data_IF_329411635157
#
_entry.id   IF_329411635157
#
_cell.length_a   1.000
_cell.length_b   1.000
_cell.length_c   1.000
_cell.angle_alpha   90.00
_cell.angle_beta   90.00
_cell.angle_gamma   90.00
#
_symmetry.space_group_name_H-M   'P 1'
#
loop_
_entity.id
_entity.type
_entity.pdbx_description
1 polymer ?
#
# COMPACT_ATOMS: atom_id res chain seq x y z
N UNK A 1 6.36 -58.87 31.18
CA UNK A 1 5.08 -58.62 30.67
C UNK A 1 5.26 -58.35 29.37
N UNK A 2 5.24 -59.14 28.36
CA UNK A 2 5.11 -59.30 27.02
C UNK A 2 3.99 -58.51 26.09
N UNK A 3 4.91 -57.24 25.66
CA UNK A 3 3.58 -56.47 25.23
C UNK A 3 2.81 -56.79 23.59
N UNK A 4 1.81 -57.30 24.01
CA UNK A 4 1.13 -58.12 22.23
C UNK A 4 1.08 -56.91 21.38
N UNK A 5 1.45 -57.44 19.98
CA UNK A 5 1.64 -56.83 19.04
C UNK A 5 0.63 -56.28 18.57
N UNK A 6 -0.89 -56.59 18.87
CA UNK A 6 -2.13 -55.53 18.65
C UNK A 6 -1.73 -54.37 19.49
N UNK A 7 -1.30 -54.22 20.34
CA UNK A 7 -1.35 -53.30 21.54
C UNK A 7 -0.48 -51.61 20.34
N UNK A 8 0.35 -51.55 19.74
CA UNK A 8 1.05 -51.12 19.01
C UNK A 8 0.68 -50.91 17.78
N UNK A 9 -0.02 -51.52 16.88
CA UNK A 9 -0.38 -51.30 15.88
C UNK A 9 -1.83 -49.69 16.51
N UNK A 10 -2.88 -50.17 17.14
CA UNK A 10 -3.73 -49.32 17.15
C UNK A 10 -3.49 -48.00 18.08
N UNK A 11 -1.96 -47.95 18.57
CA UNK A 11 -1.46 -46.34 18.92
C UNK A 11 -0.99 -46.15 17.92
N UNK A 12 -0.13 -46.57 16.66
CA UNK A 12 0.76 -46.26 15.72
C UNK A 12 -0.60 -45.45 14.77
N UNK A 13 -2.34 -46.29 14.56
CA UNK A 13 -3.09 -46.10 13.89
C UNK A 13 -3.89 -44.91 14.08
N UNK A 14 -3.71 -44.53 15.50
CA UNK A 14 -4.54 -43.27 16.32
C UNK A 14 -3.79 -41.97 15.93
N UNK A 15 -2.42 -42.33 16.57
CA UNK A 15 -1.54 -41.28 16.29
C UNK A 15 -1.41 -40.60 14.88
N UNK A 16 -0.62 -41.64 14.04
CA UNK A 16 -1.36 -41.57 12.28
C UNK A 16 -2.77 -40.48 11.98
N UNK A 17 -3.74 -41.17 12.54
CA UNK A 17 -4.71 -40.08 11.99
C UNK A 17 -5.15 -39.14 12.99
N UNK A 18 -4.80 -38.97 13.89
CA UNK A 18 -4.46 -37.52 14.71
C UNK A 18 -3.86 -36.58 14.03
N UNK A 19 -2.84 -37.03 13.35
CA UNK A 19 -1.82 -35.87 12.65
C UNK A 19 -2.48 -35.76 11.09
N UNK A 20 -3.30 -36.83 10.77
CA UNK A 20 -3.81 -36.71 9.37
C UNK A 20 -5.08 -35.49 9.47
N UNK A 21 -5.55 -35.47 10.73
CA UNK A 21 -7.25 -34.79 10.79
C UNK A 21 -6.33 -33.41 11.37
N UNK A 22 -5.24 -33.63 12.06
CA UNK A 22 -4.89 -31.75 12.04
C UNK A 22 -4.46 -30.83 10.86
N UNK A 23 -3.15 -32.09 9.61
CA UNK A 23 -3.07 -31.36 8.66
C UNK A 23 -4.17 -31.27 7.67
N UNK A 24 -5.46 -31.59 7.65
CA UNK A 24 -6.64 -31.61 6.61
C UNK A 24 -7.06 -30.73 7.70
N UNK A 25 -7.48 -29.95 9.12
CA UNK A 25 -8.28 -28.97 9.40
C UNK A 25 -7.18 -27.76 9.01
N UNK A 26 -5.92 -27.96 9.36
CA UNK A 26 -5.17 -26.63 8.81
C UNK A 26 -5.10 -26.03 6.93
N UNK A 27 -5.18 -27.29 6.26
CA UNK A 27 -5.48 -27.09 4.73
C UNK A 27 -6.45 -26.63 4.80
N UNK A 28 -7.84 -27.36 5.35
CA UNK A 28 -9.19 -26.22 4.90
C UNK A 28 -8.84 -25.06 5.46
N UNK A 29 -8.51 -24.85 6.38
CA UNK A 29 -8.36 -23.18 6.96
C UNK A 29 -7.82 -22.51 5.81
N UNK A 30 -6.53 -22.67 5.73
CA UNK A 30 -5.90 -22.17 4.63
C UNK A 30 -6.91 -21.91 2.87
N UNK A 31 -7.25 -22.71 2.95
CA UNK A 31 -8.09 -22.94 1.84
C UNK A 31 -9.45 -21.94 1.65
N UNK A 32 -10.52 -21.81 2.95
CA UNK A 32 -11.09 -21.51 3.28
C UNK A 32 -10.67 -19.90 3.27
N UNK A 33 -9.69 -19.66 3.99
CA UNK A 33 -8.99 -18.21 3.39
C UNK A 33 -8.55 -17.34 2.60
N UNK A 34 -8.21 -18.19 1.84
CA UNK A 34 -7.57 -18.32 0.34
C UNK A 34 -8.99 -18.02 -0.46
N UNK A 35 -9.83 -18.72 -0.40
CA UNK A 35 -11.28 -18.33 -1.19
C UNK A 35 -12.24 -17.55 -0.22
N UNK A 36 -11.93 -16.88 1.14
CA UNK A 36 -12.80 -16.07 1.50
C UNK A 36 -12.82 -14.42 1.10
N UNK A 37 -13.71 -14.34 0.58
CA UNK A 37 -13.85 -12.64 -0.25
C UNK A 37 -14.21 -12.85 -1.83
N UNK A 38 -14.19 -14.02 -2.54
CA UNK A 38 -14.50 -14.42 -3.93
C UNK A 38 -15.98 -15.04 -4.11
N UNK A 39 -16.18 -14.71 -5.66
CA UNK A 39 -17.85 -15.17 -5.72
C UNK A 39 -17.53 -16.89 -5.87
N UNK A 40 -18.34 -17.43 -5.83
CA UNK A 40 -18.71 -19.08 -5.94
C UNK A 40 -17.89 -19.37 -7.16
N UNK A 41 -18.32 -18.36 -8.16
CA UNK A 41 -17.82 -18.87 -9.50
C UNK A 41 -16.96 -18.54 -9.82
N UNK A 42 -16.08 -17.73 -8.96
CA UNK A 42 -14.03 -18.01 -8.91
C UNK A 42 -13.57 -18.82 -8.18
N UNK A 43 -14.28 -19.79 -7.76
CA UNK A 43 -13.88 -20.97 -6.93
C UNK A 43 -13.37 -21.78 -7.62
N UNK A 44 -14.09 -22.48 -8.61
CA UNK A 44 -13.54 -23.62 -9.52
C UNK A 44 -12.97 -22.75 -10.93
N UNK A 45 -11.96 -23.42 -11.71
CA UNK A 45 -10.90 -24.43 -10.96
C UNK A 45 -9.81 -23.52 -10.05
N UNK A 46 -9.77 -23.79 -8.91
CA UNK A 46 -8.21 -23.36 -8.62
C UNK A 46 -7.90 -23.91 -7.43
N UNK A 47 -6.53 -23.72 -7.82
CA UNK A 47 -5.79 -24.48 -6.16
C UNK A 47 -6.36 -24.73 -5.00
N UNK A 48 -6.39 -23.58 -4.42
CA UNK A 48 -7.50 -23.61 -3.31
C UNK A 48 -8.78 -24.19 -3.30
N UNK A 49 -10.01 -24.47 -4.29
CA UNK A 49 -10.72 -25.23 -3.83
C UNK A 49 -10.21 -26.71 -4.14
N UNK A 50 -9.24 -27.13 -4.73
CA UNK A 50 -8.58 -28.55 -4.91
C UNK A 50 -8.23 -29.13 -3.59
N UNK A 51 -7.74 -28.00 -2.90
CA UNK A 51 -6.92 -28.17 -1.74
C UNK A 51 -7.82 -28.05 -0.46
N UNK A 52 -9.15 -27.32 -0.51
CA UNK A 52 -10.34 -27.71 0.33
C UNK A 52 -11.32 -28.97 0.02
N UNK A 53 -11.15 -29.47 -0.95
CA UNK A 53 -11.63 -30.55 -1.24
C UNK A 53 -10.74 -31.87 -0.90
N UNK A 54 -9.98 -31.72 -1.53
CA UNK A 54 -8.92 -32.70 -0.58
C UNK A 54 -8.40 -33.10 1.21
N UNK A 55 -8.32 -31.52 1.17
CA UNK A 55 -8.62 -31.37 2.96
C UNK A 55 -10.07 -31.85 3.75
N UNK A 56 -10.78 -31.60 3.22
CA UNK A 56 -12.17 -32.40 3.66
C UNK A 56 -12.32 -33.80 3.44
N UNK A 57 -11.83 -34.38 2.66
CA UNK A 57 -11.77 -35.64 2.12
C UNK A 57 -10.75 -36.35 3.35
N UNK A 58 -9.28 -35.81 3.37
CA UNK A 58 -8.80 -36.15 4.44
C UNK A 58 -8.90 -36.22 5.83
N UNK A 59 -9.76 -35.25 6.00
CA UNK A 59 -10.82 -35.08 7.36
C UNK A 59 -11.06 -35.94 7.82
N UNK A 60 -12.23 -36.17 6.89
CA UNK A 60 -13.30 -37.63 6.80
C UNK A 60 -12.63 -38.72 7.25
N UNK A 61 -11.69 -38.84 6.53
CA UNK A 61 -11.07 -40.32 6.66
C UNK A 61 -10.16 -40.58 8.26
N UNK A 62 -9.74 -39.74 8.15
CA UNK A 62 -8.80 -39.70 9.84
C UNK A 62 -9.87 -39.29 10.88
N UNK A 63 -10.92 -38.48 11.19
CA UNK A 63 -12.09 -39.05 11.88
C UNK A 63 -12.44 -40.60 11.38
N UNK A 64 -13.06 -41.16 10.63
CA UNK A 64 -13.35 -42.27 10.50
C UNK A 64 -12.33 -43.40 11.40
N UNK A 65 -11.19 -43.08 11.12
CA UNK A 65 -9.84 -43.93 11.61
C UNK A 65 -9.81 -43.75 13.20
N UNK A 66 -9.56 -42.59 13.65
CA UNK A 66 -9.60 -42.07 14.71
C UNK A 66 -11.02 -43.01 15.73
N UNK A 67 -12.30 -42.62 15.11
CA UNK A 67 -13.41 -43.33 15.69
C UNK A 67 -13.39 -44.98 15.64
N UNK A 68 -12.63 -45.79 14.76
CA UNK A 68 -12.64 -47.05 14.66
C UNK A 68 -11.74 -47.19 15.73
N UNK A 69 -10.49 -46.59 15.86
CA UNK A 69 -9.05 -46.95 17.09
C UNK A 69 -9.88 -46.36 18.45
N UNK A 70 -10.58 -45.50 18.60
CA UNK A 70 -11.40 -44.92 19.79
C UNK A 70 -12.34 -46.72 20.33
N UNK A 71 -13.05 -46.74 19.50
CA UNK A 71 -14.27 -47.86 19.61
C UNK A 71 -13.32 -49.34 19.96
N UNK A 72 -12.27 -49.45 19.60
CA UNK A 72 -11.20 -50.84 19.35
C UNK A 72 -10.66 -50.74 21.00
N UNK A 73 -10.41 -49.30 21.11
CA UNK A 73 -9.66 -49.74 22.80
C UNK A 73 -11.07 -49.18 23.72
N UNK A 74 -11.98 -48.68 23.65
CA UNK A 74 -13.11 -48.59 24.37
C UNK A 74 -13.74 -50.00 24.74
N UNK A 75 -13.42 -51.02 23.98
CA UNK A 75 -13.79 -52.33 23.63
C UNK A 75 -12.60 -53.68 24.80
N UNK A 76 -11.50 -52.91 24.71
CA UNK A 76 -10.38 -53.46 25.10
C UNK A 76 -10.14 -52.89 26.79
N UNK A 77 -11.25 -52.21 27.57
CA UNK A 77 -11.46 -51.15 28.59
C UNK A 77 -10.01 -50.59 29.01
N UNK A 78 -8.98 -50.08 28.12
CA UNK A 78 -7.74 -49.11 28.11
C UNK A 78 -8.27 -47.60 28.21
N UNK A 79 -8.91 -47.15 28.52
CA UNK A 79 -9.31 -45.90 28.30
C UNK A 79 -8.54 -44.96 29.55
N UNK A 80 -7.69 -44.41 29.02
CA UNK A 80 -7.03 -43.05 29.82
C UNK A 80 -7.00 -41.85 29.32
N UNK A 81 -7.57 -41.13 29.86
CA UNK A 81 -7.91 -39.53 29.24
C UNK A 81 -6.15 -38.49 29.08
N UNK A 82 -5.38 -39.11 30.11
CA UNK A 82 -3.97 -38.58 29.96
C UNK A 82 -3.49 -39.29 28.84
N UNK A 83 -3.50 -40.48 28.48
CA UNK A 83 -3.34 -40.81 27.26
C UNK A 83 -3.86 -39.82 25.78
N UNK A 84 -4.64 -39.94 25.51
CA UNK A 84 -5.47 -38.91 24.75
C UNK A 84 -4.81 -37.48 24.42
N UNK A 85 -4.66 -37.50 25.44
CA UNK A 85 -4.32 -35.65 25.73
C UNK A 85 -2.48 -35.59 25.60
N UNK A 86 -2.21 -36.76 25.82
CA UNK A 86 -0.57 -37.02 25.18
C UNK A 86 -0.22 -36.83 23.69
N UNK A 87 -1.14 -37.69 23.36
CA UNK A 87 -1.13 -37.82 21.74
C UNK A 87 -1.53 -37.25 21.15
N UNK A 88 -2.49 -36.49 21.30
CA UNK A 88 -2.70 -34.91 20.64
C UNK A 88 -1.77 -34.02 20.64
N UNK A 89 -1.09 -33.81 21.98
CA UNK A 89 0.10 -32.92 22.27
C UNK A 89 1.28 -33.21 21.36
N UNK A 90 1.55 -34.90 21.25
CA UNK A 90 2.47 -35.08 20.42
C UNK A 90 2.26 -35.14 19.10
N UNK A 91 1.23 -34.96 18.30
CA UNK A 91 0.86 -34.88 17.17
C UNK A 91 0.88 -33.32 16.89
N UNK A 92 0.48 -32.78 17.62
CA UNK A 92 0.54 -31.08 17.80
C UNK A 92 2.14 -30.94 17.42
N UNK A 93 3.12 -31.18 18.40
CA UNK A 93 4.32 -30.93 18.36
C UNK A 93 5.52 -31.08 16.86
N UNK A 94 4.73 -32.24 16.38
CA UNK A 94 5.17 -33.24 15.36
C UNK A 94 4.53 -32.16 14.15
N UNK A 95 3.74 -31.03 14.29
CA UNK A 95 3.61 -30.58 12.79
C UNK A 95 3.73 -28.81 12.97
N UNK A 96 3.89 -28.67 14.44
CA UNK A 96 4.54 -27.63 14.89
C UNK A 96 6.02 -27.13 14.40
N UNK A 97 6.67 -28.15 14.85
CA UNK A 97 7.92 -28.14 15.25
C UNK A 97 9.07 -28.17 13.67
N UNK A 98 8.22 -29.12 13.00
CA UNK A 98 8.91 -29.19 11.34
C UNK A 98 8.51 -27.68 10.76
N UNK A 99 7.42 -27.32 10.96
CA UNK A 99 6.74 -26.18 10.23
C UNK A 99 7.45 -24.66 10.73
N UNK A 100 7.84 -24.78 12.13
CA UNK A 100 9.06 -23.66 12.67
C UNK A 100 10.30 -23.44 11.81
N UNK A 101 10.53 -24.98 11.87
CA UNK A 101 11.98 -25.05 11.13
C UNK A 101 11.75 -25.00 9.93
N UNK A 102 11.04 -24.72 9.09
CA UNK A 102 10.84 -24.98 8.06
C UNK A 102 10.84 -23.05 7.81
N UNK A 103 9.77 -23.07 8.09
CA UNK A 103 9.73 -21.06 7.96
C UNK A 103 11.21 -20.83 8.56
N UNK A 104 12.32 -20.98 9.73
CA UNK A 104 13.13 -20.39 9.71
C UNK A 104 14.47 -20.37 8.15
N UNK A 105 14.35 -21.84 7.88
CA UNK A 105 15.30 -21.94 6.69
C UNK A 105 14.56 -21.77 5.66
N UNK A 106 13.60 -21.23 5.21
CA UNK A 106 12.98 -20.93 4.12
C UNK A 106 12.97 -19.03 4.37
N UNK A 107 13.28 -18.44 5.37
CA UNK A 107 12.66 -17.25 5.46
C UNK A 107 13.98 -16.60 4.66
N UNK A 108 13.86 -15.41 4.40
CA UNK A 108 14.99 -14.18 3.82
C UNK A 108 15.50 -12.95 5.09
N UNK A 109 16.43 -12.51 5.08
CA UNK A 109 16.47 -11.22 5.44
C UNK A 109 16.36 -10.04 4.69
N UNK A 110 15.53 -9.32 5.44
CA UNK A 110 15.01 -8.08 5.50
C UNK A 110 15.62 -6.98 6.55
N UNK A 111 15.39 -5.92 5.52
CA UNK A 111 15.99 -4.57 7.49
C UNK A 111 15.06 -4.49 8.44
N UNK A 112 14.05 -4.92 8.58
CA UNK A 112 12.95 -5.85 10.03
C UNK A 112 12.99 -6.87 10.40
N UNK A 113 13.97 -7.59 9.80
CA UNK A 113 14.03 -8.81 10.39
C UNK A 113 13.85 -9.82 9.22
N UNK A 114 13.85 -11.44 9.80
CA UNK A 114 13.35 -12.44 8.48
C UNK A 114 12.34 -12.17 8.07
N UNK A 115 11.85 -12.29 6.75
CA UNK A 115 10.32 -12.69 6.29
C UNK A 115 10.19 -14.09 5.90
N UNK A 116 8.88 -14.54 5.45
CA UNK A 116 8.25 -15.32 4.48
C UNK A 116 7.51 -14.52 3.40
N UNK A 117 7.62 -14.71 1.94
CA UNK A 117 6.74 -14.09 1.45
C UNK A 117 6.58 -12.33 1.66
N UNK A 118 5.11 -11.92 2.02
CA UNK A 118 5.21 -10.58 2.90
C UNK A 118 5.14 -10.34 4.15
N UNK A 119 5.30 -11.92 4.60
CA UNK A 119 5.17 -11.86 6.33
C UNK A 119 6.41 -11.56 7.24
N UNK A 120 6.43 -10.35 8.03
CA UNK A 120 7.83 -10.96 8.92
C UNK A 120 7.47 -11.47 9.77
N UNK A 121 8.24 -12.32 10.39
CA UNK A 121 8.06 -13.73 10.82
C UNK A 121 9.02 -13.33 12.42
N UNK A 122 9.17 -12.19 12.83
CA UNK A 122 9.77 -11.52 14.08
C UNK A 122 8.81 -10.24 14.75
N UNK A 123 8.84 -10.06 15.62
CA UNK A 123 8.40 -8.80 16.67
C UNK A 123 9.60 -7.67 16.13
N UNK A 124 8.19 -6.36 15.36
CA UNK A 124 8.62 -5.59 15.14
C UNK A 124 9.77 -4.87 16.40
N UNK A 125 11.02 -4.09 16.27
CA UNK A 125 11.94 -3.51 17.15
C UNK A 125 11.81 -2.12 17.11
N UNK A 126 11.39 -1.49 17.77
CA UNK A 126 11.64 0.63 17.57
C UNK A 126 13.25 0.64 17.79
N UNK A 127 14.03 0.26 18.39
CA UNK A 127 15.02 -0.09 18.23
C UNK A 127 16.20 -0.16 16.82
N UNK A 128 15.68 -1.01 15.95
CA UNK A 128 15.78 -1.42 14.66
C UNK A 128 15.53 -0.25 13.81
N UNK A 129 14.35 0.09 14.11
CA UNK A 129 13.54 1.33 13.35
C UNK A 129 14.77 2.73 13.54
N UNK A 130 15.29 2.91 15.14
CA UNK A 130 15.44 4.08 15.35
C UNK A 130 17.35 4.33 14.35
N UNK A 131 17.67 2.82 14.73
CA UNK A 131 18.90 2.18 14.26
C UNK A 131 18.74 2.62 12.55
N UNK A 132 17.96 2.24 12.00
CA UNK A 132 17.78 2.27 10.15
C UNK A 132 17.69 3.79 10.25
N UNK A 133 16.99 4.75 10.72
CA UNK A 133 16.65 5.67 10.36
C UNK A 133 17.59 6.74 10.56
N UNK A 134 18.61 6.68 12.01
CA UNK A 134 19.18 7.39 13.23
C UNK A 134 19.89 7.86 11.96
N UNK A 135 21.08 7.34 11.40
CA UNK A 135 22.33 7.81 11.07
C UNK A 135 22.24 8.57 9.47
N UNK A 136 20.78 7.94 8.85
CA UNK A 136 20.41 8.56 7.89
C UNK A 136 20.01 9.97 8.01
N UNK A 137 18.83 10.45 8.67
CA UNK A 137 19.07 11.80 9.12
C UNK A 137 19.99 12.75 10.04
N UNK A 138 21.12 12.43 10.51
CA UNK A 138 22.60 12.74 11.42
C UNK A 138 23.24 12.84 10.16
N UNK A 139 23.58 12.06 9.06
CA UNK A 139 24.36 12.44 8.43
C UNK A 139 24.13 13.86 7.30
N UNK A 140 22.67 14.72 7.13
CA UNK A 140 22.40 15.52 6.09
C UNK A 140 21.64 15.51 5.14
N UNK A 141 22.32 13.70 5.13
CA UNK A 141 22.22 13.15 3.62
C UNK A 141 20.81 13.28 3.85
N UNK A 142 19.29 14.21 4.01
CA UNK A 142 18.05 13.75 4.10
C UNK A 142 17.80 12.44 3.19
N UNK A 143 17.34 11.48 3.97
CA UNK A 143 16.49 10.19 3.17
C UNK A 143 17.09 9.90 2.30
N UNK A 144 16.96 8.41 2.09
CA UNK A 144 17.23 7.93 0.66
C UNK A 144 16.81 8.84 -0.56
N UNK A 145 16.03 9.20 -0.54
CA UNK A 145 15.27 10.30 -1.46
C UNK A 145 16.11 11.68 -1.49
N UNK A 146 16.96 12.04 -2.15
CA UNK A 146 18.22 13.10 -1.95
C UNK A 146 17.09 14.41 -1.99
N UNK A 147 15.97 14.59 -2.75
CA UNK A 147 14.92 15.36 -3.09
C UNK A 147 13.87 15.79 -1.95
N UNK A 148 13.46 15.00 -0.80
CA UNK A 148 12.48 15.00 0.00
C UNK A 148 13.38 16.03 0.93
N UNK A 149 12.78 16.52 1.19
CA UNK A 149 12.89 17.16 3.26
C UNK A 149 11.56 17.22 3.80
N UNK A 150 11.83 17.41 4.90
CA UNK A 150 10.45 17.30 5.56
C UNK A 150 9.89 18.57 5.64
N UNK A 151 8.41 18.80 5.93
CA UNK A 151 7.34 19.82 5.52
C UNK A 151 6.45 19.79 7.13
N UNK A 152 6.54 20.79 7.97
CA UNK A 152 5.47 20.65 9.07
C UNK A 152 4.38 20.45 9.11
N UNK A 153 3.68 21.04 7.67
CA UNK A 153 2.40 20.84 7.64
C UNK A 153 2.34 19.52 6.05
N UNK A 154 3.14 18.82 5.51
CA UNK A 154 2.82 18.25 4.58
C UNK A 154 3.49 16.61 4.99
N UNK A 155 4.18 16.75 5.79
CA UNK A 155 5.22 15.68 6.77
C UNK A 155 6.52 15.88 5.69
N UNK A 156 6.50 15.58 3.89
CA UNK A 156 7.71 15.74 2.93
C UNK A 156 7.23 16.57 1.91
N UNK A 157 7.68 17.16 1.16
CA UNK A 157 7.71 17.94 0.06
C UNK A 157 9.12 17.64 -0.40
N UNK A 158 8.94 17.86 -1.77
CA UNK A 158 9.53 18.22 -3.05
C UNK A 158 11.29 19.28 -2.82
N UNK A 159 12.07 19.40 -2.10
CA UNK A 159 13.24 20.62 -1.80
C UNK A 159 13.19 21.20 -2.92
N UNK A 160 13.66 22.37 -2.65
CA UNK A 160 13.90 23.61 -3.61
C UNK A 160 15.37 23.46 -4.16
N UNK A 161 15.80 22.93 -5.43
CA UNK A 161 17.06 23.29 -6.15
C UNK A 161 17.61 21.67 -5.86
N UNK A 162 17.24 20.86 -5.40
CA UNK A 162 17.84 19.33 -5.62
C UNK A 162 17.56 18.29 -6.70
N UNK A 163 18.77 17.42 -6.48
CA UNK A 163 18.85 16.40 -7.40
C UNK A 163 19.22 15.02 -6.68
N UNK A 164 18.53 13.89 -7.48
CA UNK A 164 18.01 12.90 -6.72
C UNK A 164 19.92 12.12 -6.80
N UNK A 165 19.66 11.20 -6.18
CA UNK A 165 21.03 10.30 -6.19
C UNK A 165 21.46 9.69 -7.30
N UNK A 166 20.61 9.42 -8.49
CA UNK A 166 20.85 8.93 -9.33
C UNK A 166 21.08 10.28 -10.59
N UNK A 167 20.83 10.74 -10.01
CA UNK A 167 20.73 12.49 -11.42
C UNK A 167 19.79 12.31 -12.05
N UNK A 168 18.72 11.73 -11.88
CA UNK A 168 17.48 11.64 -13.12
C UNK A 168 16.31 12.87 -12.65
N UNK A 169 16.12 12.64 -11.41
CA UNK A 169 15.32 13.70 -10.69
C UNK A 169 16.04 15.32 -10.55
N UNK A 170 14.98 16.34 -11.07
CA UNK A 170 15.98 17.07 -10.63
C UNK A 170 14.56 18.74 -10.16
N UNK A 171 14.47 19.08 -8.79
CA UNK A 171 13.69 19.94 -8.65
C UNK A 171 13.84 21.44 -8.65
N UNK A 172 12.99 22.35 -9.11
CA UNK A 172 13.71 23.93 -9.61
C UNK A 172 13.68 24.45 -8.19
N UNK A 173 13.67 25.62 -8.10
CA UNK A 173 14.42 26.77 -7.12
C UNK A 173 13.27 26.71 -6.35
N UNK A 174 11.80 26.61 -6.59
CA UNK A 174 10.42 26.52 -5.84
C UNK A 174 10.26 25.51 -5.50
N UNK A 175 10.86 24.77 -5.56
CA UNK A 175 10.53 22.48 -5.27
C UNK A 175 9.88 22.09 -6.36
N UNK A 176 9.70 22.25 -7.56
CA UNK A 176 9.20 21.61 -8.71
C UNK A 176 9.64 20.79 -9.46
N UNK A 177 9.14 19.83 -9.99
CA UNK A 177 9.73 19.07 -10.88
C UNK A 177 10.24 19.98 -11.87
N UNK A 178 11.44 19.59 -12.18
CA UNK A 178 12.35 20.81 -13.22
C UNK A 178 13.50 19.95 -13.92
N UNK A 179 13.76 20.25 -15.55
CA UNK A 179 14.78 19.81 -16.09
C UNK A 179 15.75 19.92 -15.54
N UNK A 180 16.00 21.03 -14.61
CA UNK A 180 17.24 21.11 -13.71
C UNK A 180 17.09 21.52 -12.50
N UNK A 181 18.04 21.85 -11.42
CA UNK A 181 18.20 22.63 -9.78
C UNK A 181 18.49 23.76 -10.03
N UNK A 182 18.81 24.54 -10.99
CA UNK A 182 18.74 25.98 -11.65
C UNK A 182 17.25 26.35 -12.47
N UNK A 183 16.88 25.69 -12.25
CA UNK A 183 15.03 26.19 -12.78
C UNK A 183 14.56 26.89 -11.82
N UNK A 184 13.65 28.03 -12.70
CA UNK A 184 12.82 29.14 -12.02
C UNK A 184 11.59 28.99 -12.67
N UNK A 185 11.01 28.86 -12.09
CA UNK A 185 9.32 29.26 -12.51
C UNK A 185 9.17 30.52 -11.92
N UNK A 186 8.37 31.70 -12.43
CA UNK A 186 7.66 33.05 -11.64
C UNK A 186 6.46 32.57 -11.67
N UNK A 187 6.00 33.45 -9.96
CA UNK A 187 4.36 33.51 -10.07
C UNK A 187 3.65 34.46 -10.22
N UNK A 188 4.06 35.24 -11.56
CA UNK A 188 3.52 36.21 -12.68
C UNK A 188 3.77 35.70 -13.79
N UNK A 189 2.28 35.84 -14.43
CA UNK A 189 2.57 35.04 -15.89
C UNK A 189 0.84 35.20 -16.77
N UNK A 190 1.51 35.54 -17.73
CA UNK A 190 0.14 35.80 -18.83
C UNK A 190 -0.34 34.41 -19.38
N UNK A 191 0.02 33.53 -19.10
CA UNK A 191 -0.05 32.15 -19.88
C UNK A 191 -0.77 31.63 -18.80
N UNK A 192 -1.62 30.35 -19.57
CA UNK A 192 -2.73 29.82 -18.98
C UNK A 192 -1.80 28.92 -17.90
N UNK A 193 -2.09 28.60 -16.98
CA UNK A 193 -0.91 27.52 -16.23
C UNK A 193 -2.05 25.99 -15.68
N UNK A 194 -1.38 24.89 -15.86
CA UNK A 194 -1.74 24.20 -15.65
C UNK A 194 -0.69 23.35 -14.22
N UNK A 195 -1.50 23.25 -13.09
CA UNK A 195 -0.76 22.58 -11.91
C UNK A 195 -1.10 21.44 -11.86
N UNK A 196 -0.08 20.28 -11.63
CA UNK A 196 0.01 19.12 -11.47
C UNK A 196 0.25 18.13 -10.17
N UNK A 197 -0.71 17.74 -9.38
CA UNK A 197 -0.53 17.61 -7.86
C UNK A 197 -0.66 16.03 -7.81
N UNK A 198 -0.25 15.35 -7.21
CA UNK A 198 -0.33 13.96 -7.05
C UNK A 198 1.05 13.15 -6.33
N UNK A 199 1.28 11.92 -6.19
CA UNK A 199 2.51 11.11 -5.70
C UNK A 199 3.42 10.84 -6.36
N UNK A 200 4.05 9.49 -6.77
CA UNK A 200 5.16 9.72 -7.45
C UNK A 200 4.94 9.45 -9.15
N UNK A 201 3.76 8.58 -8.90
CA UNK A 201 3.07 8.91 -10.41
C UNK A 201 2.84 10.18 -11.54
N UNK A 202 2.80 10.93 -10.44
CA UNK A 202 2.18 12.61 -11.08
C UNK A 202 3.39 12.78 -10.94
N UNK A 203 4.16 12.88 -10.15
CA UNK A 203 5.65 13.55 -10.01
C UNK A 203 6.56 12.59 -11.70
N UNK A 204 6.36 11.88 -12.12
CA UNK A 204 6.59 10.77 -13.21
C UNK A 204 7.92 10.15 -12.46
N UNK A 205 7.92 9.66 -11.52
CA UNK A 205 9.43 8.84 -11.01
C UNK A 205 9.82 8.13 -12.13
N UNK A 206 11.32 7.82 -11.94
CA UNK A 206 12.17 6.92 -12.85
C UNK A 206 12.03 7.51 -14.51
N UNK A 207 11.77 8.11 -14.81
CA UNK A 207 11.85 8.63 -16.38
C UNK A 207 12.68 10.12 -15.91
N UNK A 208 13.27 10.59 -16.96
CA UNK A 208 13.57 11.81 -17.17
C UNK A 208 12.68 13.02 -17.26
N UNK A 209 13.45 14.36 -17.38
CA UNK A 209 11.98 15.47 -16.88
C UNK A 209 11.83 15.47 -18.29
N UNK A 210 12.07 15.55 -19.29
CA UNK A 210 11.98 14.83 -21.23
C UNK A 210 10.71 14.55 -21.54
N UNK A 211 10.70 13.55 -20.64
CA UNK A 211 9.65 12.08 -20.50
C UNK A 211 8.63 11.96 -19.71
N UNK A 212 8.67 12.96 -18.98
CA UNK A 212 7.56 13.23 -18.21
C UNK A 212 6.10 13.66 -18.79
N UNK A 213 4.94 12.98 -18.32
CA UNK A 213 3.85 13.33 -18.94
C UNK A 213 3.79 15.12 -18.94
N UNK A 214 4.16 15.41 -17.78
CA UNK A 214 4.24 17.41 -17.24
C UNK A 214 4.58 17.98 -18.66
N UNK A 215 6.05 17.90 -18.54
CA UNK A 215 6.79 18.23 -19.67
C UNK A 215 5.88 17.90 -21.39
N UNK A 216 5.90 16.39 -21.31
CA UNK A 216 5.45 16.27 -23.14
C UNK A 216 3.95 17.19 -22.90
N UNK A 217 3.01 17.63 -21.71
CA UNK A 217 1.72 18.24 -21.89
C UNK A 217 2.16 19.77 -22.38
N UNK A 218 2.98 20.06 -21.36
CA UNK A 218 4.01 21.80 -21.79
C UNK A 218 3.98 22.00 -23.13
N UNK A 219 5.21 21.12 -23.54
CA UNK A 219 5.10 20.78 -25.20
C UNK A 219 4.29 20.79 -26.26
N UNK A 220 3.26 20.09 -25.74
CA UNK A 220 2.05 19.78 -27.02
C UNK A 220 1.28 20.99 -26.61
N UNK A 221 0.81 21.58 -25.72
CA UNK A 221 0.15 22.79 -25.45
C UNK A 221 0.53 24.42 -26.16
N UNK A 222 2.16 24.51 -26.47
CA UNK A 222 2.76 25.11 -26.77
C UNK A 222 3.30 26.67 -25.51
N UNK A 223 3.44 27.86 -26.29
CA UNK A 223 4.14 28.80 -25.62
C UNK A 223 3.05 29.28 -24.30
N UNK A 224 1.59 29.40 -24.81
CA UNK A 224 0.45 30.08 -24.30
C UNK A 224 0.37 29.55 -22.90
N UNK A 225 0.74 27.89 -22.75
CA UNK A 225 0.43 27.69 -21.72
C UNK A 225 1.63 27.06 -20.46
N UNK A 226 1.25 27.64 -19.74
CA UNK A 226 2.85 26.80 -18.38
C UNK A 226 2.14 25.48 -17.74
N UNK A 227 3.00 23.72 -17.53
CA UNK A 227 2.51 23.09 -16.87
C UNK A 227 3.99 22.72 -15.45
N UNK A 228 2.87 23.24 -14.37
CA UNK A 228 3.68 23.20 -13.13
C UNK A 228 3.51 22.21 -12.92
N UNK A 229 4.62 21.17 -11.91
CA UNK A 229 4.12 19.67 -11.74
C UNK A 229 4.97 19.65 -10.43
N UNK A 230 4.12 19.65 -9.57
CA UNK A 230 3.98 19.94 -7.92
C UNK A 230 3.66 18.00 -7.67
N UNK A 231 3.75 17.44 -8.34
CA UNK A 231 4.12 15.73 -7.65
C UNK A 231 4.58 15.50 -6.63
N UNK A 232 4.63 14.71 -5.45
CA UNK A 232 5.28 14.13 -4.75
C UNK A 232 5.60 12.82 -4.38
N UNK A 233 6.82 12.70 -4.41
CA UNK A 233 6.45 10.84 -4.13
C UNK A 233 5.67 10.29 -2.92
N UNK A 234 5.41 9.22 -2.70
CA UNK A 234 4.93 8.63 -1.33
C UNK A 234 3.85 9.14 -0.95
N UNK A 235 2.83 10.38 -1.39
CA UNK A 235 1.74 10.72 -1.26
C UNK A 235 0.71 10.13 -1.36
N UNK A 236 -0.34 10.55 -0.08
CA UNK A 236 -1.84 10.18 -0.29
C UNK A 236 -2.57 10.97 -1.23
N UNK A 237 -3.70 11.31 -1.27
CA UNK A 237 -4.50 11.83 -1.81
C UNK A 237 -4.80 13.08 -0.88
N UNK A 238 -4.92 12.81 0.60
CA UNK A 238 -5.33 13.81 1.45
C UNK A 238 -3.81 14.57 1.45
N UNK A 239 -2.40 14.56 1.80
CA UNK A 239 -1.18 15.60 0.85
C UNK A 239 -1.49 16.01 0.07
N UNK A 240 -1.74 15.48 -1.09
CA UNK A 240 -2.36 16.01 -2.06
C UNK A 240 -3.32 17.26 -2.24
N UNK A 241 -4.15 16.54 -1.45
CA UNK A 241 -5.19 18.13 -1.27
C UNK A 241 -4.57 19.03 -0.05
N UNK A 242 -4.05 18.73 0.86
CA UNK A 242 -3.30 19.77 1.51
C UNK A 242 -1.99 20.42 0.66
N UNK A 243 -1.13 20.03 -0.20
CA UNK A 243 -0.27 20.71 -1.01
C UNK A 243 -1.35 21.81 -1.96
N UNK A 244 -2.49 21.11 -2.76
CA UNK A 244 -2.94 22.17 -3.07
C UNK A 244 -3.68 23.58 -2.36
N UNK A 245 -4.05 23.17 -1.44
CA UNK A 245 -3.90 24.18 -0.31
C UNK A 245 -2.88 25.19 -0.09
N UNK A 246 -2.08 24.54 0.30
CA UNK A 246 -0.93 25.55 0.90
C UNK A 246 0.23 25.67 0.31
N UNK A 247 0.14 25.40 -0.88
CA UNK A 247 1.18 25.61 -1.92
C UNK A 247 0.82 25.83 -3.37
N UNK A 248 0.03 25.49 -4.24
CA UNK A 248 -0.50 25.51 -5.26
C UNK A 248 -1.94 26.60 -5.59
N UNK A 249 -2.70 26.54 -4.68
CA UNK A 249 -3.47 28.19 -5.03
C UNK A 249 -2.41 29.20 -5.09
N UNK A 250 -1.22 29.27 -4.61
CA UNK A 250 -0.32 30.86 -4.07
C UNK A 250 -0.25 30.96 -6.18
N UNK A 251 0.07 29.59 -6.45
CA UNK A 251 -0.01 29.79 -8.09
C UNK A 251 -0.45 30.27 -9.40
N UNK A 252 -1.81 30.38 -8.83
CA UNK A 252 -3.00 30.70 -9.81
C UNK A 252 -3.32 30.14 -10.45
N UNK A 253 -3.02 28.45 -10.82
CA UNK A 253 -3.17 28.05 -11.75
C UNK A 253 -4.79 28.38 -12.29
N UNK A 254 -4.87 28.00 -13.70
CA UNK A 254 -6.40 27.79 -14.34
C UNK A 254 -6.94 26.66 -14.18
N UNK A 255 -6.40 25.39 -13.96
CA UNK A 255 -6.64 24.03 -14.21
C UNK A 255 -5.54 23.29 -13.13
N UNK A 256 -6.19 22.61 -12.61
CA UNK A 256 -5.50 21.69 -11.41
C UNK A 256 -5.59 20.14 -11.51
N UNK A 257 -4.59 19.40 -11.69
CA UNK A 257 -4.78 18.13 -12.63
C UNK A 257 -4.43 17.38 -11.21
N UNK A 258 -4.91 16.36 -10.48
CA UNK A 258 -4.68 15.55 -9.13
C UNK A 258 -5.24 14.38 -9.87
N UNK A 259 -3.69 13.35 -9.89
CA UNK A 259 -3.16 12.26 -10.29
C UNK A 259 -2.86 11.50 -9.15
N UNK A 260 -3.85 10.01 -9.24
CA UNK A 260 -3.77 8.95 -7.94
C UNK A 260 -3.66 7.43 -8.50
N UNK A 261 -2.89 7.07 -7.95
CA UNK A 261 -3.52 5.48 -7.77
C UNK A 261 -4.18 4.66 -6.51
N UNK A 262 -4.65 3.80 -6.87
CA UNK A 262 -5.56 3.34 -5.97
C UNK A 262 -5.20 3.11 -4.48
N UNK A 263 -3.53 3.30 -4.66
CA UNK A 263 -2.93 2.81 -3.17
C UNK A 263 -3.02 4.10 -2.58
N UNK A 264 -3.20 5.25 -3.11
CA UNK A 264 -3.16 6.24 -2.25
C UNK A 264 -4.21 6.82 -1.37
N UNK A 265 -5.16 5.55 -1.51
CA UNK A 265 -6.44 5.67 -0.58
C UNK A 265 -6.00 4.94 0.69
N UNK A 266 -4.97 4.31 0.71
CA UNK A 266 -4.37 3.69 1.88
C UNK A 266 -3.31 4.38 2.07
N UNK A 267 -2.57 4.65 1.81
CA UNK A 267 -1.57 6.37 2.10
C UNK A 267 -2.42 7.31 3.07
N UNK A 268 -3.83 7.58 2.56
CA UNK A 268 -4.33 8.33 3.43
C UNK A 268 -4.87 7.92 4.80
N UNK A 269 -4.58 6.38 5.19
CA UNK A 269 -4.89 5.69 6.34
C UNK A 269 -3.89 5.88 7.16
N UNK A 270 -2.80 6.73 7.20
CA UNK A 270 -1.60 6.64 8.14
C UNK A 270 -0.78 7.71 8.27
N UNK A 271 -0.02 8.13 9.40
CA UNK A 271 0.47 8.61 9.71
C UNK A 271 2.25 8.69 9.58
N UNK A 272 2.56 7.44 9.86
CA UNK A 272 3.70 6.58 9.68
C UNK A 272 4.08 5.61 8.97
N UNK A 273 4.66 6.56 7.56
CA UNK A 273 4.66 5.50 6.26
C UNK A 273 5.75 4.70 6.54
N UNK A 274 6.86 5.10 7.67
CA UNK A 274 7.61 3.55 7.95
C UNK A 274 6.94 2.25 8.53
N UNK A 275 5.92 2.37 9.03
CA UNK A 275 5.13 1.67 9.89
C UNK A 275 4.82 0.51 8.63
N UNK A 276 4.42 1.22 7.45
CA UNK A 276 3.45 0.20 6.42
C UNK A 276 4.53 0.07 5.26
N UNK A 277 5.61 0.72 5.26
CA UNK A 277 6.32 0.81 3.82
C UNK A 277 7.63 0.79 4.34
N UNK A 278 8.38 0.46 5.19
CA UNK A 278 9.62 0.73 5.39
C UNK A 278 10.92 0.36 4.03
N UNK A 279 10.39 -0.39 3.02
CA UNK A 279 11.62 -0.06 1.83
C UNK A 279 11.37 1.10 1.28
N UNK A 280 10.51 2.07 1.42
CA UNK A 280 10.22 3.61 1.15
C UNK A 280 11.53 4.55 1.26
N UNK A 281 11.77 3.98 2.66
CA UNK A 281 12.92 4.71 3.14
C UNK A 281 12.08 6.01 3.15
N UNK A 282 11.07 6.40 3.96
CA UNK A 282 10.52 7.82 4.43
C UNK A 282 10.58 7.97 5.86
N UNK A 283 10.98 8.51 6.08
CA UNK A 283 10.97 8.67 7.63
C UNK A 283 10.62 9.84 8.41
N UNK A 284 9.79 9.92 7.75
CA UNK A 284 8.75 11.36 7.95
C UNK A 284 7.52 11.14 8.73
N UNK A 285 6.68 11.97 9.50
CA UNK A 285 5.19 11.57 9.92
C UNK A 285 4.40 12.29 8.61
N UNK A 286 3.48 12.02 8.44
CA UNK A 286 2.72 12.63 7.92
C UNK A 286 1.26 13.53 8.07
N UNK A 287 0.48 14.64 7.83
CA UNK A 287 -0.69 14.78 8.46
C UNK A 287 -1.75 13.24 8.32
N UNK A 288 -3.07 13.93 8.56
CA UNK A 288 -4.21 12.52 8.84
C UNK A 288 -5.28 13.29 8.22
N UNK A 289 -6.14 13.16 7.64
CA UNK A 289 -7.06 13.38 7.04
C UNK A 289 -8.11 12.78 7.93
N UNK A 290 -9.36 12.87 9.08
CA UNK A 290 -10.34 11.80 9.72
C UNK A 290 -11.62 12.63 9.27
N UNK A 291 -12.64 11.78 9.22
CA UNK A 291 -13.86 11.91 9.65
C UNK A 291 -14.56 11.91 10.14
N UNK A 292 -14.89 13.44 11.04
CA UNK A 292 -15.35 13.51 12.42
C UNK A 292 -17.31 14.57 11.63
N UNK A 293 -17.98 13.63 11.93
CA UNK A 293 -19.26 14.00 12.34
C UNK A 293 -19.65 14.89 10.36
N UNK A 294 -19.03 14.13 9.74
CA UNK A 294 -18.94 14.54 7.82
C UNK A 294 -18.45 15.38 7.43
N UNK A 295 -17.43 16.11 8.87
CA UNK A 295 -16.51 17.04 8.40
C UNK A 295 -14.90 16.61 8.37
N UNK A 296 -14.07 17.06 7.48
CA UNK A 296 -12.48 16.53 7.38
C UNK A 296 -12.06 17.42 8.31
N UNK A 297 -11.35 17.33 9.43
CA UNK A 297 -10.38 17.28 10.32
C UNK A 297 -8.79 16.90 9.64
N UNK A 298 -7.75 17.61 10.35
CA UNK A 298 -6.33 17.14 10.35
C UNK A 298 -5.96 17.25 11.18
N UNK A 299 -5.22 15.70 11.79
CA UNK A 299 -4.28 15.19 12.59
C UNK A 299 -3.28 15.78 12.33
N UNK A 300 -1.73 15.74 13.40
CA UNK A 300 -0.53 15.43 13.21
C UNK A 300 -0.23 17.10 12.70
N UNK A 301 -0.73 17.84 13.08
CA UNK A 301 -0.22 18.97 12.09
C UNK A 301 0.25 20.27 13.51
N UNK A 302 1.00 20.78 13.70
CA UNK A 302 2.57 20.43 12.65
C UNK A 302 2.91 19.04 12.69
N UNK A 303 3.68 18.09 12.06
CA UNK A 303 3.27 16.93 11.99
C UNK A 303 5.26 16.73 12.42
N UNK A 304 5.85 15.32 13.12
CA UNK A 304 6.84 15.71 13.98
C UNK A 304 7.80 15.74 12.86
N UNK A 305 9.10 16.50 13.51
CA UNK A 305 10.68 16.68 12.96
C UNK A 305 10.93 14.99 13.19
N UNK A 306 11.79 14.65 12.01
CA UNK A 306 12.30 13.08 12.56
C UNK A 306 13.00 12.95 13.62
N UNK A 307 14.01 14.05 13.58
CA UNK A 307 15.04 13.81 14.68
C UNK A 307 14.30 13.70 15.94
N UNK A 308 13.34 14.36 16.37
CA UNK A 308 12.59 14.48 17.56
C UNK A 308 11.61 12.85 17.57
N UNK A 309 11.61 12.39 16.44
CA UNK A 309 10.49 11.44 16.71
C UNK A 309 11.54 9.87 17.05
N UNK A 310 12.72 9.79 16.13
CA UNK A 310 13.51 8.83 16.46
C UNK A 310 14.88 9.08 18.22
N UNK A 311 13.98 9.86 18.43
CA UNK A 311 14.75 9.83 19.71
C UNK A 311 13.88 9.45 21.02
N UNK A 312 12.79 9.12 20.69
CA UNK A 312 11.58 8.47 21.60
C UNK A 312 11.67 7.37 21.84
N UNK A 313 11.57 6.68 23.15
CA UNK A 313 12.47 5.36 23.50
C UNK A 313 11.19 4.14 23.34
N UNK A 314 10.31 4.40 22.97
CA UNK A 314 9.05 3.38 22.19
C UNK A 314 8.28 3.61 21.27
N UNK A 315 8.12 3.02 20.23
CA UNK A 315 6.85 3.24 19.12
C UNK A 315 5.82 3.85 20.02
N UNK A 316 5.66 3.27 21.53
CA UNK A 316 3.85 3.88 22.33
C UNK A 316 3.85 5.27 22.47
N UNK A 317 5.00 5.78 22.32
CA UNK A 317 5.43 7.52 22.29
C UNK A 317 5.10 8.40 21.32
N UNK A 318 4.29 7.87 20.33
CA UNK A 318 4.31 8.12 18.84
C UNK A 318 2.90 8.64 19.15
N UNK A 319 2.66 9.84 18.85
CA UNK A 319 1.44 10.43 18.93
C UNK A 319 0.21 9.79 17.85
N UNK A 320 -1.28 9.84 17.90
CA UNK A 320 -2.38 9.06 16.65
C UNK A 320 -2.03 7.68 16.25
N UNK A 321 -0.70 6.96 17.12
CA UNK A 321 -1.21 5.43 16.64
C UNK A 321 -2.67 5.04 16.66
N UNK A 322 -3.52 5.54 17.10
CA UNK A 322 -4.91 5.34 16.77
C UNK A 322 -5.59 5.35 15.55
N UNK A 323 -4.73 6.50 14.80
CA UNK A 323 -5.20 6.35 13.46
C UNK A 323 -4.00 6.15 12.17
N UNK A 324 -3.00 5.23 12.75
CA UNK A 324 -2.13 4.75 11.89
C UNK A 324 -2.38 2.90 11.16
N UNK A 325 -3.37 2.99 9.90
CA UNK A 325 -3.62 1.58 9.88
C UNK A 325 -2.33 0.41 10.07
N UNK A 326 -1.37 0.57 9.35
CA UNK A 326 -0.58 -0.43 9.92
C UNK A 326 0.10 -0.66 11.46
N UNK A 327 -0.24 -0.13 12.41
CA UNK A 327 0.09 0.15 13.79
C UNK A 327 -0.77 -1.02 14.28
N UNK A 328 -0.32 -2.17 15.30
CA UNK A 328 -0.64 -3.00 16.07
C UNK A 328 0.21 -3.05 17.02
N UNK A 329 -0.30 -2.78 18.28
CA UNK A 329 0.52 -3.08 19.57
C UNK A 329 1.23 -4.39 20.36
N UNK A 330 0.43 -5.49 19.34
CA UNK A 330 1.21 -6.90 19.79
C UNK A 330 2.08 -7.22 18.66
N UNK A 331 2.17 -6.44 17.25
CA UNK A 331 3.62 -6.45 16.54
C UNK A 331 4.71 -6.41 16.77
N UNK A 332 4.48 -5.11 18.20
CA UNK A 332 5.80 -4.50 18.72
C UNK A 332 5.94 -5.77 20.03
N UNK A 333 5.15 -6.15 20.85
CA UNK A 333 5.89 -6.77 21.79
C UNK A 333 6.32 -8.10 22.05
N UNK A 334 7.53 -7.84 22.65
CA UNK A 334 8.95 -8.57 22.59
C UNK A 334 8.99 -9.90 23.50
N UNK A 335 7.46 -10.48 23.81
CA UNK A 335 7.51 -11.80 24.29
C UNK A 335 7.70 -13.12 23.83
N UNK A 336 8.64 -14.65 24.54
CA UNK A 336 9.18 -15.25 24.00
C UNK A 336 8.21 -15.89 22.83
N UNK A 337 7.34 -15.67 23.14
CA UNK A 337 6.24 -16.25 22.25
C UNK A 337 6.02 -15.47 21.09
N UNK A 338 6.36 -14.29 20.99
CA UNK A 338 6.76 -13.57 19.55
C UNK A 338 7.94 -14.24 18.84
N UNK A 339 8.61 -14.68 19.33
CA UNK A 339 9.47 -14.98 18.34
C UNK A 339 8.99 -16.29 18.06
N UNK A 340 8.06 -16.93 17.86
CA UNK A 340 7.74 -18.05 16.97
C UNK A 340 7.29 -17.78 15.77
N UNK A 341 8.14 -18.31 14.81
CA UNK A 341 7.92 -17.70 13.30
C UNK A 341 6.41 -18.51 12.66
N UNK A 342 5.87 -19.74 13.14
CA UNK A 342 4.60 -20.12 12.97
C UNK A 342 3.50 -19.13 13.10
N UNK A 343 3.47 -18.31 14.91
CA UNK A 343 2.90 -17.81 15.11
C UNK A 343 2.43 -16.79 14.27
N UNK A 344 3.72 -15.70 13.84
CA UNK A 344 3.52 -14.60 13.09
C UNK A 344 3.28 -15.08 11.87
N UNK A 345 3.72 -15.66 10.98
CA UNK A 345 3.10 -15.97 10.24
C UNK A 345 1.36 -16.69 10.09
N UNK A 346 1.20 -17.31 10.91
CA UNK A 346 -0.04 -17.48 11.40
C UNK A 346 -1.27 -16.40 11.62
N UNK A 347 -0.37 -15.39 12.35
CA UNK A 347 -1.41 -13.94 12.50
C UNK A 347 -1.31 -13.04 11.59
N UNK A 348 -0.46 -13.29 10.43
CA UNK A 348 -0.26 -12.15 9.21
C UNK A 348 -1.57 -13.21 7.80
N UNK A 349 -1.23 -14.48 7.84
CA UNK A 349 -2.26 -15.15 7.14
C UNK A 349 -3.74 -14.92 7.68
N UNK A 350 -4.07 -15.02 8.83
CA UNK A 350 -5.50 -14.64 9.34
C UNK A 350 -5.60 -13.68 10.14
N UNK A 351 -5.57 -12.16 9.36
CA UNK A 351 -5.82 -10.80 10.52
C UNK A 351 -7.07 -10.64 10.97
N UNK A 352 -8.40 -11.88 11.08
CA UNK A 352 -9.27 -11.85 11.05
C UNK A 352 -9.42 -11.73 12.85
N UNK A 353 -8.06 -12.67 13.34
CA UNK A 353 -8.26 -13.20 14.85
C UNK A 353 -7.21 -11.68 15.34
N UNK A 354 -6.87 -11.20 14.76
CA UNK A 354 -6.57 -9.46 15.42
C UNK A 354 -7.23 -8.77 14.98
N UNK A 355 -7.92 -7.69 15.98
CA UNK A 355 -9.41 -6.29 15.57
C UNK A 355 -8.58 -5.58 15.24
N UNK A 356 -8.51 -5.68 13.54
CA UNK A 356 -8.53 -4.51 12.68
C UNK A 356 -9.80 -3.83 12.96
N UNK A 357 -9.16 -2.36 13.85
CA UNK A 357 -9.98 -1.13 13.92
C UNK A 357 -11.41 -1.15 12.75
N UNK A 358 -12.58 -1.20 12.85
CA UNK A 358 -13.59 -1.19 11.70
C UNK A 358 -13.26 0.20 11.11
N UNK A 359 -12.33 1.37 11.62
CA UNK A 359 -12.10 2.23 10.69
C UNK A 359 -11.18 2.61 10.03
N UNK A 360 -10.21 1.37 9.50
CA UNK A 360 -8.94 1.07 8.87
C UNK A 360 -10.16 0.08 7.39
N UNK A 361 -11.50 -0.61 7.96
CA UNK A 361 -12.08 -1.07 7.07
C UNK A 361 -12.61 -0.44 5.50
N UNK A 362 -12.82 -1.26 4.33
CA UNK A 362 -12.34 -0.67 3.30
C UNK A 362 -13.98 0.66 2.83
N UNK A 363 -14.42 0.42 3.53
CA UNK A 363 -15.38 1.41 3.44
C UNK A 363 -15.58 2.67 4.25
N UNK A 364 -14.91 2.28 5.14
CA UNK A 364 -14.13 4.16 6.15
C UNK A 364 -13.39 4.42 4.90
N UNK A 365 -12.62 3.71 4.26
CA UNK A 365 -11.32 4.48 3.24
C UNK A 365 -11.56 4.69 2.26
N UNK A 366 -12.72 4.20 1.78
CA UNK A 366 -13.59 4.66 0.31
C UNK A 366 -14.38 5.75 1.03
N UNK A 367 -14.62 6.01 2.16
CA UNK A 367 -15.82 7.28 2.48
C UNK A 367 -14.77 8.20 2.71
N UNK A 368 -13.63 8.25 3.41
CA UNK A 368 -12.41 9.18 3.79
C UNK A 368 -12.32 10.07 2.29
N UNK A 369 -11.97 8.88 1.55
CA UNK A 369 -10.94 9.32 0.57
C UNK A 369 -12.14 10.31 -0.84
N UNK A 370 -13.34 9.34 -0.80
CA UNK A 370 -14.61 10.06 -1.58
C UNK A 370 -14.57 11.57 -1.06
N UNK A 371 -14.64 11.98 0.14
CA UNK A 371 -14.79 13.06 1.13
C UNK A 371 -13.31 13.94 0.86
N UNK A 372 -12.32 13.66 0.82
CA UNK A 372 -11.01 14.54 0.34
C UNK A 372 -11.10 14.44 -0.93
N UNK A 373 -11.57 14.10 -1.52
CA UNK A 373 -11.48 14.14 -3.27
C UNK A 373 -12.64 15.13 -3.67
N UNK A 374 -13.93 15.25 -3.11
CA UNK A 374 -14.82 15.99 -3.37
C UNK A 374 -14.76 17.53 -2.65
N UNK A 375 -13.79 17.88 -1.74
CA UNK A 375 -13.52 18.95 -0.83
C UNK A 375 -12.00 19.18 -1.68
N UNK A 376 -11.25 18.73 -2.39
CA UNK A 376 -10.37 19.06 -3.43
C UNK A 376 -10.89 19.69 -4.42
N UNK A 377 -11.97 19.18 -5.37
CA UNK A 377 -13.13 19.25 -6.24
C UNK A 377 -13.38 20.99 -5.60
N UNK A 378 -14.29 20.73 -4.65
CA UNK A 378 -15.03 22.41 -4.28
C UNK A 378 -13.72 23.58 -3.63
N UNK A 379 -12.41 23.37 -3.42
CA UNK A 379 -11.66 24.00 -3.07
C UNK A 379 -11.12 24.47 -4.44
N UNK A 380 -10.82 23.50 -5.45
CA UNK A 380 -10.40 24.56 -7.02
C UNK A 380 -11.70 25.09 -7.29
N UNK A 381 -12.75 24.89 -7.38
CA UNK A 381 -13.66 25.86 -7.96
C UNK A 381 -13.94 27.04 -7.42
N UNK A 382 -13.96 27.15 -5.81
CA UNK A 382 -14.07 28.21 -4.83
C UNK A 382 -12.97 28.98 -5.21
N UNK A 383 -11.74 28.65 -6.08
CA UNK A 383 -11.00 29.66 -6.30
C UNK A 383 -10.59 29.72 -7.81
N UNK A 384 -11.68 29.31 -8.42
CA UNK A 384 -12.20 29.56 -10.01
C UNK A 384 -11.03 28.51 -10.41
N UNK A 385 -10.61 27.95 -9.81
CA UNK A 385 -9.48 26.79 -10.46
C UNK A 385 -10.45 25.60 -11.92
N UNK A 386 -10.35 25.03 -12.97
CA UNK A 386 -11.14 23.88 -12.92
C UNK A 386 -10.15 22.68 -12.56
N UNK A 387 -11.08 21.69 -12.08
CA UNK A 387 -10.41 20.38 -11.45
C UNK A 387 -10.24 19.38 -12.53
N UNK A 388 -9.50 18.67 -12.19
CA UNK A 388 -9.42 17.25 -13.38
C UNK A 388 -8.69 15.90 -12.49
N UNK A 389 -9.56 15.04 -11.95
CA UNK A 389 -9.50 14.02 -11.59
C UNK A 389 -8.77 13.15 -12.41
N UNK A 390 -7.43 12.35 -12.45
CA UNK A 390 -7.34 11.11 -13.03
C UNK A 390 -6.87 10.23 -11.94
N UNK A 391 -7.16 8.80 -12.65
CA UNK A 391 -6.98 7.71 -11.93
C UNK A 391 -5.42 6.83 -12.77
N UNK A 392 -4.78 6.72 -12.42
CA UNK A 392 -3.76 6.12 -12.61
C UNK A 392 -3.49 4.32 -12.67
N UNK A 393 -3.91 3.47 -12.86
CA UNK A 393 -3.51 2.01 -13.12
C UNK A 393 -2.02 1.35 -12.76
N UNK A 394 -2.38 0.25 -11.92
CA UNK A 394 -0.94 -0.39 -11.62
C UNK A 394 -0.58 -1.19 -12.66
N UNK A 395 0.79 -2.03 -12.91
CA UNK A 395 0.52 -3.04 -14.02
C UNK A 395 -0.48 -4.01 -13.72
N UNK A 396 -0.63 -4.42 -12.36
CA UNK A 396 -1.64 -5.83 -12.34
C UNK A 396 -2.97 -5.57 -12.37
N UNK A 397 -3.39 -4.13 -12.18
CA UNK A 397 -4.95 -3.47 -12.60
C UNK A 397 -4.79 -3.71 -14.37
N UNK A 398 -3.82 -3.20 -15.12
CA UNK A 398 -3.57 -3.17 -16.47
C UNK A 398 -3.51 -4.59 -17.12
N UNK A 399 -2.89 -5.10 -16.53
CA UNK A 399 -2.96 -7.02 -17.03
C UNK A 399 -4.52 -7.41 -16.78
N UNK A 400 -4.85 -7.23 -15.45
CA UNK A 400 -6.55 -7.38 -15.69
C UNK A 400 -7.14 -7.10 -16.61
N UNK A 401 -6.95 -5.65 -17.24
CA UNK A 401 -8.08 -4.65 -17.83
C UNK A 401 -7.58 -5.02 -19.24
N UNK A 402 -6.47 -5.59 -19.41
CA UNK A 402 -5.74 -6.37 -20.99
C UNK A 402 -7.01 -7.52 -21.33
N UNK A 403 -7.33 -8.38 -20.26
CA UNK A 403 -7.87 -9.27 -20.40
C UNK A 403 -9.31 -9.21 -19.84
N UNK A 404 -10.09 -8.20 -20.51
CA UNK A 404 -11.30 -8.05 -20.09
C UNK A 404 -11.75 -8.25 -18.94
N UNK A 405 -10.89 -7.85 -17.56
CA UNK A 405 -11.58 -8.06 -16.74
C UNK A 405 -11.85 -6.81 -15.78
N UNK A 406 -13.15 -6.54 -15.55
CA UNK A 406 -12.47 -5.13 -14.68
C UNK A 406 -11.90 -5.27 -13.39
N UNK A 407 -11.37 -4.63 -13.04
CA UNK A 407 -10.57 -4.77 -11.77
C UNK A 407 -11.10 -3.96 -10.57
N UNK A 408 -10.95 -4.51 -9.28
CA UNK A 408 -11.21 -3.64 -8.27
C UNK A 408 -11.24 -2.27 -7.95
N UNK A 409 -9.84 -1.81 -8.26
CA UNK A 409 -9.97 -0.36 -8.44
C UNK A 409 -10.66 0.36 -9.47
N UNK A 410 -11.23 0.05 -10.68
CA UNK A 410 -11.75 0.59 -11.60
C UNK A 410 -13.09 0.41 -10.93
N UNK A 411 -13.82 -0.76 -9.86
CA UNK A 411 -15.24 -0.53 -9.65
C UNK A 411 -15.28 0.48 -8.39
N UNK A 412 -14.19 0.54 -7.75
CA UNK A 412 -13.96 1.51 -6.68
C UNK A 412 -14.05 3.09 -7.35
N UNK A 413 -12.96 3.42 -8.48
CA UNK A 413 -13.00 4.83 -9.39
C UNK A 413 -14.67 5.04 -9.59
N UNK A 414 -15.30 3.93 -10.68
CA UNK A 414 -16.71 4.02 -10.51
C UNK A 414 -17.89 4.55 -9.57
N UNK A 415 -17.31 3.85 -8.41
CA UNK A 415 -18.16 4.24 -7.07
C UNK A 415 -18.14 5.41 -6.66
N UNK A 416 -16.98 6.26 -7.14
CA UNK A 416 -16.93 7.81 -6.54
C UNK A 416 -17.37 8.27 -7.05
N UNK A 417 -18.42 9.23 -6.20
CA UNK A 417 -19.42 10.31 -6.58
C UNK A 417 -18.52 11.28 -7.08
N UNK A 418 -17.94 11.19 -8.23
CA UNK A 418 -16.79 12.07 -8.67
C UNK A 418 -16.49 11.68 -10.09
N UNK A 419 -15.91 12.84 -11.24
CA UNK A 419 -15.76 11.80 -12.18
C UNK A 419 -14.31 12.38 -11.84
N UNK A 420 -13.99 11.08 -13.18
CA UNK A 420 -12.68 10.56 -12.98
C UNK A 420 -11.84 10.38 -14.11
N UNK A 421 -11.03 10.73 -14.98
CA UNK A 421 -10.38 10.48 -16.04
C UNK A 421 -9.50 9.20 -15.52
N UNK A 422 -9.69 7.84 -16.53
CA UNK A 422 -9.75 6.46 -16.20
C UNK A 422 -8.41 6.18 -17.09
N UNK A 423 -7.17 6.29 -16.56
CA UNK A 423 -5.90 6.32 -17.69
C UNK A 423 -5.85 4.72 -18.28
N UNK A 424 -6.86 3.67 -17.83
CA UNK A 424 -6.73 2.52 -18.53
C UNK A 424 -6.54 2.60 -20.03
N UNK A 425 -7.83 3.04 -20.64
CA UNK A 425 -8.24 2.67 -22.11
C UNK A 425 -6.56 3.46 -22.85
N UNK A 426 -6.24 4.43 -22.69
CA UNK A 426 -4.85 5.42 -23.22
C UNK A 426 -3.98 4.23 -22.88
N UNK A 427 -3.51 3.83 -22.01
CA UNK A 427 -2.32 2.78 -21.51
C UNK A 427 -2.73 1.58 -22.35
N UNK A 428 -3.96 0.98 -22.55
CA UNK A 428 -3.85 -0.42 -23.55
C UNK A 428 -3.80 0.25 -24.50
N UNK A 429 -4.17 1.02 -25.36
CA UNK A 429 -4.10 1.92 -26.79
C UNK A 429 -2.26 2.14 -27.11
N UNK A 430 -1.51 2.55 -26.18
CA UNK A 430 -0.38 2.70 -26.38
C UNK A 430 0.87 0.94 -26.64
N UNK A 431 0.63 0.35 -25.92
CA UNK A 431 1.53 -0.66 -25.91
C UNK A 431 0.88 -2.19 -24.85
N UNK A 432 1.77 -3.04 -24.96
CA UNK A 432 1.96 -4.35 -24.32
C UNK A 432 2.29 -3.57 -22.35
N UNK A 433 1.95 -4.12 -21.67
CA UNK A 433 1.98 -4.15 -20.28
C UNK A 433 3.62 -3.47 -20.29
N UNK A 434 4.16 -4.75 -20.16
CA UNK A 434 5.75 -4.31 -20.20
C UNK A 434 6.23 -3.11 -20.96
N UNK A 435 5.85 -2.54 -21.76
CA UNK A 435 6.54 -1.65 -22.03
C UNK A 435 5.80 -0.78 -21.66
N UNK A 436 4.88 -0.39 -21.24
CA UNK A 436 4.33 1.02 -21.00
C UNK A 436 4.30 0.86 -19.30
N UNK A 437 5.35 0.57 -18.70
CA UNK A 437 5.78 0.41 -17.19
C UNK A 437 7.24 0.55 -17.12
N UNK A 438 7.69 0.69 -16.66
CA UNK A 438 9.40 0.16 -16.38
C UNK A 438 9.31 -1.33 -15.51
N UNK A 439 10.42 -1.79 -16.22
CA UNK A 439 10.32 -3.75 -15.85
C UNK A 439 10.57 -3.33 -14.36
N UNK A 440 9.56 -4.63 -13.49
CA UNK A 440 10.35 -4.52 -12.01
C UNK A 440 9.95 -3.75 -10.86
N UNK A 441 9.36 -2.52 -11.71
CA UNK A 441 8.44 -1.31 -11.09
C UNK A 441 7.14 -0.78 -11.39
N UNK A 442 6.32 -0.62 -10.77
CA UNK A 442 5.04 0.24 -10.76
C UNK A 442 4.90 1.37 -11.73
N UNK A 443 6.13 1.73 -11.64
CA UNK A 443 5.81 3.27 -12.90
C UNK A 443 5.77 3.25 -13.97
N UNK A 444 5.28 4.39 -14.27
CA UNK A 444 5.42 4.61 -16.29
C UNK A 444 6.41 4.60 -17.16
N UNK A 445 6.60 3.63 -17.90
CA UNK A 445 8.05 3.76 -18.82
C UNK A 445 7.73 5.59 -19.69
N UNK A 446 8.58 5.83 -20.30
CA UNK A 446 8.54 6.86 -21.34
C UNK A 446 7.11 6.81 -22.21
N UNK A 447 6.76 5.20 -22.95
CA UNK A 447 5.89 5.25 -23.39
C UNK A 447 4.91 5.09 -23.02
N UNK A 448 4.79 5.06 -21.68
CA UNK A 448 3.63 5.26 -20.91
C UNK A 448 3.37 6.13 -20.05
N UNK A 449 4.28 7.41 -20.01
CA UNK A 449 4.13 8.86 -19.66
C UNK A 449 3.30 9.24 -21.16
N UNK A 450 4.24 9.43 -22.48
CA UNK A 450 3.48 9.45 -23.17
C UNK A 450 2.35 9.57 -23.71
N UNK A 451 1.71 8.12 -23.38
CA UNK A 451 0.47 7.68 -23.25
C UNK A 451 -0.55 8.79 -22.64
N UNK A 452 -0.13 8.78 -21.38
CA UNK A 452 -0.88 9.60 -20.29
C UNK A 452 -0.76 11.20 -20.25
N UNK A 453 0.20 11.89 -21.30
CA UNK A 453 -0.23 12.97 -21.49
C UNK A 453 -0.70 13.35 -22.89
N UNK A 454 -1.21 12.35 -23.64
CA UNK A 454 -1.76 11.98 -25.08
C UNK A 454 -3.37 12.60 -24.26
N UNK A 455 -3.70 11.59 -23.43
CA UNK A 455 -4.86 11.64 -22.85
C UNK A 455 -5.52 12.69 -22.24
N UNK A 456 -4.45 13.41 -21.15
CA UNK A 456 -4.77 14.29 -20.61
C UNK A 456 -5.17 15.83 -20.94
N UNK A 457 -3.91 15.66 -22.29
CA UNK A 457 -3.52 16.63 -23.19
C UNK A 457 -5.66 16.97 -24.28
N UNK A 458 -5.93 15.30 -24.64
CA UNK A 458 -7.15 15.48 -25.55
C UNK A 458 -8.33 15.49 -24.40
N UNK A 459 -8.32 15.01 -22.99
CA UNK A 459 -9.37 16.03 -22.06
C UNK A 459 -9.24 17.36 -22.03
N UNK A 460 -8.10 18.10 -21.74
CA UNK A 460 -8.16 19.55 -21.43
C UNK A 460 -8.08 20.82 -22.27
N UNK A 461 -7.94 19.54 -23.91
CA UNK A 461 -8.05 20.63 -25.42
C UNK A 461 -8.85 21.94 -25.11
N UNK A 462 -10.51 21.27 -24.82
CA UNK A 462 -11.67 21.81 -25.19
C UNK A 462 -11.98 22.86 -24.32
N UNK A 463 -11.38 22.20 -22.34
CA UNK A 463 -11.28 23.23 -21.43
C UNK A 463 -10.68 25.06 -21.32
N UNK A 464 -9.25 24.04 -22.25
CA UNK A 464 -8.39 25.02 -22.46
C UNK A 464 -8.58 26.06 -23.82
N UNK A 465 -9.24 25.90 -24.64
CA UNK A 465 -9.96 26.66 -25.63
C UNK A 465 -11.25 27.23 -25.12
N UNK A 466 -12.05 26.96 -23.69
CA UNK A 466 -13.21 27.41 -23.14
C UNK A 466 -12.37 28.77 -22.41
N UNK A 467 -11.45 28.76 -21.79
CA UNK A 467 -10.20 29.96 -21.22
C UNK A 467 -9.54 30.38 -21.89
N UNK A 468 -9.18 30.61 -22.70
CA UNK A 468 -8.38 31.84 -23.72
C UNK A 468 -9.06 33.23 -23.27
N UNK A 469 -7.99 33.42 -23.48
CA UNK A 469 -8.30 34.99 -22.20
C UNK A 469 -9.17 35.92 -23.40
N UNK A 470 -9.75 36.64 -22.13
CA UNK A 470 -9.92 38.01 -22.94
C UNK A 470 -9.09 38.61 -21.85
N UNK A 471 -7.64 39.41 -22.52
CA UNK A 471 -6.87 39.98 -22.33
C UNK A 471 -6.74 39.89 -20.55
N UNK A 472 -5.62 39.30 -20.11
CA UNK A 472 -5.21 39.81 -18.25
C UNK A 472 -4.02 41.26 -18.65
N UNK A 473 -5.13 42.49 -17.88
CA UNK A 473 -4.26 43.02 -17.99
C UNK A 473 -2.81 42.87 -17.28
N UNK A 474 -2.11 43.96 -18.06
CA UNK A 474 -0.64 43.32 -17.60
C UNK A 474 -0.89 43.61 -15.89
N UNK A 475 0.17 42.59 -15.32
CA UNK A 475 0.29 42.66 -13.93
C UNK A 475 1.10 44.15 -13.47
N UNK A 476 0.52 45.19 -12.55
CA UNK A 476 0.58 46.13 -12.24
C UNK A 476 2.34 45.82 -11.63
N UNK A 477 3.22 46.59 -12.13
CA UNK A 477 5.08 45.87 -11.97
C UNK A 477 5.10 46.95 -10.18
#
# INVERSE_FOLDING_TARGET
>A
MKSHPADTSVNLTLLGSLYAAELALLLIALSLYKLGGRTIDAWFPSGASIALVVGVVVLVIALALIGRAYVKRATAGRHSFGFTVAMNLISLALILIPLELALRIMSSDSPDGPVFGDSSLLPRSWERAVAHYGPQLASGAGAVRAYLVYDEILGWTVGAGRTSRDGVHFSSAEGLRAASPRATFSRATDKLRIAIVGDSFAFAEHVKFEESFGHLLDEAFGPDVEVLNFGVPGYGVDQSYLKLRKEVLDWKPDIVVLGFPIHDFQRSMTVYPFINWQSWNIPFSKPRLVLEQGELRTLNVPTIHPDKMFTMSSISQLPHLEHEQGYRADDWNNSVWDHSYVKRWLTRQFPRWSDAPARFAEPERLRLNSAILKEFIRTAEQNNIVPLLVFFPIPSELEQSARRIETRAQRIVKGLDVQVLDMTPCLLDAGAVEEVYIPGDPHYSALGNAAVAKCIGSALGPVLNGLKPAKRPPAAQ
#
